data_IF_314592921688
#
_entry.id   IF_314592921688
#
_cell.length_a   1.000
_cell.length_b   1.000
_cell.length_c   1.000
_cell.angle_alpha   90.00
_cell.angle_beta   90.00
_cell.angle_gamma   90.00
#
_symmetry.space_group_name_H-M   'P 1'
#
loop_
_entity.id
_entity.type
_entity.pdbx_description
1 polymer ?
#
# COMPACT_ATOMS: atom_id res chain seq x y z
N UNK A 1 -3.29 4.19 8.98
CA UNK A 1 -2.82 3.58 9.75
C UNK A 1 -1.32 4.39 9.87
N UNK A 2 -0.61 4.36 11.01
CA UNK A 2 1.13 4.40 11.08
C UNK A 2 1.84 2.93 10.54
N UNK A 3 2.16 3.06 9.64
CA UNK A 3 2.88 1.56 9.94
C UNK A 3 4.21 1.09 10.45
N UNK A 4 4.13 0.10 11.32
CA UNK A 4 5.47 -0.34 11.83
C UNK A 4 5.63 -2.37 11.92
N UNK A 5 6.28 -2.65 12.30
CA UNK A 5 6.50 -3.99 12.37
C UNK A 5 5.66 -4.84 12.29
N UNK A 6 5.06 -5.06 13.40
CA UNK A 6 3.61 -5.10 13.05
C UNK A 6 2.58 -4.99 12.13
N UNK A 7 2.51 -3.83 11.67
CA UNK A 7 1.13 -3.54 10.63
C UNK A 7 1.11 -3.31 9.64
N UNK A 8 1.65 -4.50 9.24
CA UNK A 8 1.55 -5.38 7.68
C UNK A 8 2.82 -5.32 6.77
N UNK A 9 4.10 -5.58 7.63
CA UNK A 9 5.38 -6.08 7.48
C UNK A 9 5.70 -7.08 7.00
N UNK A 10 4.56 -8.12 7.36
CA UNK A 10 4.85 -9.80 7.97
C UNK A 10 5.42 -9.70 5.77
N UNK A 11 4.70 -9.45 4.94
CA UNK A 11 5.10 -9.54 3.66
C UNK A 11 6.71 -9.52 3.26
N UNK A 12 7.43 -8.36 3.90
CA UNK A 12 8.82 -8.10 3.76
C UNK A 12 9.34 -8.38 5.08
N UNK A 13 9.50 -9.66 5.90
CA UNK A 13 10.06 -10.75 6.53
C UNK A 13 10.25 -11.92 5.79
N UNK A 14 11.92 -11.99 6.04
CA UNK A 14 12.54 -13.39 5.80
C UNK A 14 11.60 -14.33 6.81
N UNK A 15 11.12 -15.46 5.88
CA UNK A 15 10.44 -17.09 6.72
C UNK A 15 11.10 -17.43 7.91
N UNK A 16 10.07 -17.94 8.58
CA UNK A 16 10.39 -18.22 9.95
C UNK A 16 11.60 -16.74 11.03
N UNK A 17 11.20 -15.82 10.58
CA UNK A 17 11.61 -14.15 11.56
C UNK A 17 9.95 -14.08 12.22
N UNK A 18 9.39 -14.43 11.94
CA UNK A 18 7.68 -13.84 12.68
C UNK A 18 8.09 -14.24 13.88
N UNK A 19 7.28 -13.64 14.80
CA UNK A 19 7.11 -14.12 16.52
C UNK A 19 5.50 -13.82 16.64
N UNK A 20 4.71 -14.79 17.70
CA UNK A 20 3.44 -14.63 18.22
C UNK A 20 3.44 -13.30 18.38
N UNK A 21 4.12 -12.64 19.19
CA UNK A 21 3.68 -10.87 19.22
C UNK A 21 3.17 -10.30 18.42
N UNK A 22 4.78 -10.34 16.72
CA UNK A 22 4.45 -10.09 15.58
C UNK A 22 3.43 -10.14 14.77
N UNK A 23 2.66 -11.20 15.06
CA UNK A 23 1.85 -12.13 14.29
C UNK A 23 0.56 -11.39 15.07
N UNK A 24 0.44 -11.42 16.41
CA UNK A 24 -0.87 -10.54 16.77
C UNK A 24 -0.89 -9.12 16.56
N UNK A 25 0.43 -8.16 15.96
CA UNK A 25 0.58 -6.92 15.76
C UNK A 25 0.15 -6.44 14.31
N UNK A 26 0.58 -7.54 13.68
CA UNK A 26 0.15 -7.54 11.75
C UNK A 26 -1.32 -7.67 11.58
N UNK A 27 -2.07 -7.50 11.93
CA UNK A 27 -3.21 -6.90 12.06
C UNK A 27 -3.45 -5.69 11.32
N UNK A 28 -3.74 -5.90 10.07
CA UNK A 28 -3.29 -5.28 9.01
C UNK A 28 -4.34 -3.69 9.28
N UNK A 29 -5.74 -3.90 10.14
CA UNK A 29 -6.00 -2.85 10.08
C UNK A 29 -6.71 -3.08 11.72
N UNK A 30 -5.99 -1.69 12.17
CA UNK A 30 -6.61 -1.84 13.80
C UNK A 30 -7.05 -0.53 14.36
N UNK A 31 -7.01 0.61 13.30
CA UNK A 31 -7.03 1.73 13.88
C UNK A 31 -8.33 2.56 12.91
N UNK A 32 -9.76 2.44 13.20
CA UNK A 32 -10.89 2.82 12.71
C UNK A 32 -10.52 4.41 12.74
N UNK A 33 -10.45 4.68 14.11
CA UNK A 33 -9.85 6.17 13.77
C UNK A 33 -9.44 6.80 13.06
N UNK A 34 -8.18 6.58 12.58
CA UNK A 34 -7.57 7.34 11.57
C UNK A 34 -8.18 6.56 10.32
N UNK A 35 -8.65 5.27 9.36
CA UNK A 35 -9.80 5.22 8.74
C UNK A 35 -10.58 6.96 8.30
N UNK A 36 -11.48 6.98 9.60
CA UNK A 36 -12.76 7.94 9.51
C UNK A 36 -12.11 9.06 9.06
N UNK A 37 -10.76 9.77 9.54
CA UNK A 37 -9.62 10.76 9.45
C UNK A 37 -9.45 10.87 8.22
N UNK A 38 -9.12 9.97 7.41
CA UNK A 38 -8.65 9.96 6.07
C UNK A 38 -9.90 9.86 5.24
N UNK A 39 -11.33 9.39 5.48
CA UNK A 39 -12.71 9.31 4.77
C UNK A 39 -13.09 10.83 4.78
N UNK A 40 -12.86 11.31 5.72
CA UNK A 40 -13.37 13.04 6.07
C UNK A 40 -12.59 13.56 5.13
N UNK A 41 -11.04 13.99 4.92
CA UNK A 41 -10.22 14.46 4.36
C UNK A 41 -10.71 14.18 2.80
N UNK A 42 -10.89 12.77 2.45
CA UNK A 42 -11.19 12.46 1.26
C UNK A 42 -12.90 13.28 0.74
N UNK A 43 -13.51 13.12 1.75
CA UNK A 43 -14.91 13.90 1.27
C UNK A 43 -14.90 15.33 1.15
N UNK A 44 -14.37 16.01 2.11
CA UNK A 44 -14.43 17.31 1.98
C UNK A 44 -13.65 17.98 1.08
N UNK A 45 -12.33 17.09 0.17
CA UNK A 45 -11.59 17.29 -1.00
C UNK A 45 -12.86 16.97 -2.03
N UNK A 46 -13.51 16.29 -2.25
CA UNK A 46 -14.48 15.81 -2.72
C UNK A 46 -15.82 16.60 -3.06
N UNK A 47 -16.18 16.85 -1.82
CA UNK A 47 -16.87 18.24 -1.48
C UNK A 47 -16.78 19.73 -2.35
N UNK A 48 -15.19 20.16 -2.90
CA UNK A 48 -15.26 21.16 -3.62
C UNK A 48 -15.19 21.17 -4.71
N UNK A 49 -16.01 19.95 -5.79
CA UNK A 49 -16.40 20.28 -7.00
C UNK A 49 -14.97 20.19 -7.22
N UNK A 50 -15.42 21.26 -8.80
CA UNK A 50 -14.17 21.70 -9.18
C UNK A 50 -12.80 22.07 -8.71
N UNK A 51 -12.70 22.55 -7.52
CA UNK A 51 -11.31 22.92 -6.37
C UNK A 51 -11.11 21.84 -5.70
N UNK A 52 -11.81 20.56 -6.27
CA UNK A 52 -11.25 19.29 -5.62
C UNK A 52 -9.42 19.04 -5.75
N UNK A 53 -8.77 19.82 -4.76
CA UNK A 53 -7.19 19.14 -4.97
C UNK A 53 -6.52 17.82 -5.30
N UNK A 54 -7.24 17.25 -4.85
CA UNK A 54 -7.12 15.27 -5.33
C UNK A 54 -7.37 15.45 -7.19
N UNK A 55 -6.27 14.74 -7.84
CA UNK A 55 -6.23 14.47 -9.03
C UNK A 55 -6.42 13.01 -9.31
N UNK A 56 -5.60 12.37 -8.32
CA UNK A 56 -5.77 11.00 -8.35
C UNK A 56 -6.06 10.48 -6.90
N UNK A 57 -6.35 9.35 -6.75
CA UNK A 57 -6.42 8.34 -5.32
C UNK A 57 -6.26 7.14 -5.62
N UNK A 58 -5.26 6.13 -5.05
CA UNK A 58 -4.68 4.84 -5.11
C UNK A 58 -4.95 4.67 -3.45
N UNK A 59 -5.63 3.31 -3.27
CA UNK A 59 -5.64 2.75 -1.62
C UNK A 59 -4.57 1.82 -1.82
N UNK A 60 -3.76 1.41 0.02
CA UNK A 60 -2.41 1.11 -0.44
C UNK A 60 -3.08 -0.68 -0.25
N UNK A 61 -2.82 -1.27 -0.78
CA UNK A 61 -3.44 -2.91 -0.29
C UNK A 61 -1.77 -3.71 -0.39
N UNK A 62 -1.79 -4.84 -0.59
CA UNK A 62 -0.73 -6.22 -1.12
C UNK A 62 0.12 -5.38 -1.66
N UNK A 63 1.63 -5.19 -1.28
CA UNK A 63 3.04 -4.67 -1.72
C UNK A 63 2.95 -3.38 -1.26
N UNK A 64 2.24 -3.10 -0.31
CA UNK A 64 1.90 -1.67 0.22
C UNK A 64 2.27 -0.32 -0.70
N UNK A 65 3.38 0.76 -0.48
CA UNK A 65 3.92 1.63 -1.73
C UNK A 65 4.39 1.12 -2.87
N UNK A 66 5.03 -0.47 -3.04
CA UNK A 66 5.68 -0.44 -3.83
C UNK A 66 4.56 -1.16 -4.57
N UNK A 67 3.49 -1.17 -4.89
CA UNK A 67 2.79 -1.61 -5.61
C UNK A 67 1.33 -0.24 -5.88
N UNK A 68 1.23 0.79 -4.90
CA UNK A 68 0.40 1.63 -4.92
C UNK A 68 1.17 2.53 -5.76
N UNK A 69 2.10 3.39 -5.53
CA UNK A 69 2.74 4.35 -6.03
C UNK A 69 2.78 3.96 -7.27
N UNK A 70 3.50 3.08 -8.19
CA UNK A 70 3.88 2.86 -9.62
C UNK A 70 2.49 2.86 -10.18
N UNK A 71 1.45 1.82 -9.55
CA UNK A 71 0.09 1.56 -10.30
C UNK A 71 -0.59 3.95 -10.15
N UNK A 72 -0.62 4.12 -9.56
CA UNK A 72 -0.90 5.43 -9.48
C UNK A 72 -0.48 6.42 -10.28
N UNK A 73 1.10 6.33 -10.51
CA UNK A 73 1.69 7.11 -11.74
C UNK A 73 1.75 6.71 -12.87
N UNK A 74 1.42 5.49 -13.25
CA UNK A 74 1.53 4.82 -14.29
C UNK A 74 0.33 5.15 -14.96
N UNK A 75 -1.20 4.95 -14.75
CA UNK A 75 -2.22 5.87 -14.80
C UNK A 75 -2.23 7.06 -15.19
N UNK A 76 -1.21 8.22 -15.29
CA UNK A 76 -0.65 9.16 -15.60
C UNK A 76 0.30 8.72 -17.02
N UNK A 77 0.71 7.96 -17.34
CA UNK A 77 1.76 7.61 -18.17
C UNK A 77 3.21 8.89 -17.57
N UNK A 78 3.47 9.30 -16.34
CA UNK A 78 4.33 9.84 -15.82
C UNK A 78 5.53 8.99 -15.44
N UNK A 79 6.46 9.70 -14.64
CA UNK A 79 7.54 8.89 -13.53
C UNK A 79 6.89 9.88 -12.14
N UNK A 80 8.09 9.03 -11.30
CA UNK A 80 8.02 9.54 -9.95
C UNK A 80 9.38 9.57 -9.25
N UNK A 81 9.54 10.63 -8.40
CA UNK A 81 10.39 10.28 -6.98
C UNK A 81 10.34 10.22 -5.82
N UNK A 82 10.77 9.76 -5.36
CA UNK A 82 9.84 9.34 -3.84
C UNK A 82 11.12 9.25 -3.12
N UNK A 83 10.53 10.29 -1.99
CA UNK A 83 11.98 10.06 -0.07
C UNK A 83 10.89 9.28 0.44
N UNK A 84 12.37 7.84 0.64
CA UNK A 84 11.56 7.08 1.30
C UNK A 84 11.17 7.10 3.04
N UNK A 85 12.01 8.31 3.23
CA UNK A 85 12.31 8.32 4.35
C UNK A 85 11.29 9.73 5.09
N UNK A 86 10.55 10.08 4.39
CA UNK A 86 9.44 11.13 4.43
C UNK A 86 8.09 10.26 4.64
N UNK A 87 8.63 9.10 4.51
CA UNK A 87 6.95 8.15 4.49
C UNK A 87 6.73 8.12 6.38
N UNK A 88 5.75 8.50 7.16
CA UNK A 88 5.24 8.34 8.81
C UNK A 88 5.62 6.90 8.80
N UNK A 89 6.24 6.67 10.10
CA UNK A 89 6.59 5.35 10.63
C UNK A 89 6.59 5.73 12.20
N UNK A 90 5.47 4.50 12.57
CA UNK A 90 6.05 4.48 14.64
C UNK A 90 7.15 3.81 14.56
N UNK A 91 7.93 3.45 13.71
CA UNK A 91 9.21 2.63 13.65
C UNK A 91 10.32 3.17 13.14
N UNK A 92 11.28 4.36 13.86
CA UNK A 92 12.53 4.62 13.19
C UNK A 92 13.66 4.07 12.22
N UNK A 93 13.73 2.34 12.75
CA UNK A 93 14.54 1.52 12.75
C UNK A 93 13.99 0.57 11.45
N UNK A 94 13.58 0.85 10.72
CA UNK A 94 12.36 0.34 9.46
C UNK A 94 13.71 0.42 8.26
N UNK A 95 14.01 -1.30 7.95
CA UNK A 95 14.89 -0.97 6.76
C UNK A 95 13.85 -0.59 4.95
N UNK A 96 14.70 0.12 4.23
CA UNK A 96 14.04 0.45 2.95
C UNK A 96 13.02 -0.08 2.53
N UNK A 97 13.11 -1.70 2.52
CA UNK A 97 11.59 -2.67 2.35
C UNK A 97 10.75 -2.56 3.30
N UNK A 98 10.89 -3.16 4.24
CA UNK A 98 9.83 -2.79 4.84
C UNK A 98 9.30 -1.39 5.15
N UNK A 99 9.45 -0.30 5.05
CA UNK A 99 8.76 1.29 4.88
C UNK A 99 7.90 0.79 3.05
N UNK A 100 8.75 0.65 1.78
CA UNK A 100 8.53 0.39 1.05
C UNK A 100 7.00 -0.71 0.65
N UNK A 101 7.47 -1.79 1.14
CA UNK A 101 6.11 -3.30 0.91
C UNK A 101 5.56 -3.35 2.25
N UNK A 102 5.24 -1.90 2.84
CA UNK A 102 4.49 -2.42 4.09
C UNK A 102 2.76 -2.20 3.91
N UNK A 103 2.15 -3.74 4.01
CA UNK A 103 0.89 -3.60 3.68
C UNK A 103 -0.11 -3.08 4.91
N UNK A 104 0.58 -2.04 5.91
CA UNK A 104 -0.98 -1.94 6.71
C UNK A 104 -1.40 -0.76 5.92
N UNK A 105 -3.22 -1.25 6.06
CA UNK A 105 -4.14 -0.42 5.20
C UNK A 105 -4.44 0.65 5.97
N UNK A 106 -6.00 0.79 5.53
CA UNK A 106 -6.43 2.47 5.90
C UNK A 106 -5.31 3.48 5.05
N UNK A 107 -4.80 3.45 3.94
CA UNK A 107 -3.63 4.28 4.03
C UNK A 107 -4.23 4.40 1.87
N UNK A 108 -3.55 5.74 2.08
CA UNK A 108 -3.99 6.16 0.77
C UNK A 108 -2.93 7.08 0.04
N UNK A 109 -2.60 6.76 -1.62
CA UNK A 109 -1.57 7.88 -2.20
C UNK A 109 -2.88 8.75 -2.81
N UNK A 110 -2.46 10.14 -2.66
CA UNK A 110 -2.79 10.78 -3.32
C UNK A 110 -1.83 11.53 -4.27
N UNK A 111 -2.36 12.00 -5.52
CA UNK A 111 -2.39 13.10 -6.32
C UNK A 111 -2.60 14.23 -6.37
N UNK A 112 -1.47 15.24 -6.08
CA UNK A 112 -1.96 16.39 -5.87
C UNK A 112 -1.16 17.71 -6.39
N UNK A 113 -2.20 18.48 -6.52
CA UNK A 113 -1.70 19.49 -7.72
C UNK A 113 -0.79 20.49 -6.87
N UNK A 114 0.15 20.87 -7.59
CA UNK A 114 1.42 21.30 -6.60
C UNK A 114 0.53 23.05 -5.81
N UNK A 115 0.01 23.69 -6.87
CA UNK A 115 -0.78 24.99 -6.14
C UNK A 115 -2.22 24.72 -5.50
N UNK A 116 -2.16 23.32 -5.28
CA UNK A 116 -3.56 23.05 -4.09
C UNK A 116 -2.93 22.53 -3.01
N UNK A 117 -1.86 21.81 -3.00
CA UNK A 117 -1.16 21.47 -1.78
C UNK A 117 -1.50 22.27 -0.48
N UNK A 118 -1.26 23.26 -0.46
CA UNK A 118 -1.98 24.63 0.77
C UNK A 118 -3.37 24.07 1.61
N UNK A 119 -4.50 24.20 0.34
CA UNK A 119 -5.83 23.48 0.68
C UNK A 119 -5.73 22.29 1.17
N UNK A 120 -5.41 21.47 0.04
CA UNK A 120 -5.04 19.89 1.05
C UNK A 120 -4.66 19.96 2.53
N UNK A 121 -3.31 20.60 2.77
CA UNK A 121 -2.96 20.57 3.93
C UNK A 121 -3.91 21.23 5.19
N UNK A 122 -4.40 22.20 4.65
CA UNK A 122 -5.67 22.83 5.96
C UNK A 122 -6.68 21.45 5.69
N UNK A 123 -7.30 21.20 5.00
CA UNK A 123 -8.38 20.36 4.90
C UNK A 123 -7.89 18.94 6.64
N UNK A 124 -6.62 18.58 5.95
CA UNK A 124 -5.46 17.35 6.23
C UNK A 124 -5.79 17.46 8.30
N UNK A 125 -5.20 18.76 8.20
CA UNK A 125 -4.76 19.44 9.48
C UNK A 125 -6.19 19.61 10.78
N UNK A 126 -7.43 19.90 9.53
CA UNK A 126 -8.75 20.04 9.95
C UNK A 126 -8.94 18.95 10.77
N UNK A 127 -9.30 17.97 9.81
CA UNK A 127 -9.37 16.38 10.19
C UNK A 127 -8.52 15.58 11.10
N UNK A 128 -7.65 16.08 11.39
CA UNK A 128 -6.32 15.77 12.56
C UNK A 128 -5.59 14.93 11.78
N UNK A 129 -5.64 14.25 10.13
CA UNK A 129 -5.11 13.17 9.44
C UNK A 129 -3.79 13.45 9.22
N UNK A 130 -3.59 12.72 9.55
CA UNK A 130 -1.52 12.37 9.34
C UNK A 130 -1.40 12.40 7.99
N UNK A 131 -0.49 13.28 7.04
CA UNK A 131 -0.42 12.77 6.10
C UNK A 131 1.40 13.36 5.69
N UNK A 132 1.90 12.86 4.46
CA UNK A 132 3.38 13.90 4.47
C UNK A 132 3.20 13.62 2.66
N UNK A 133 3.89 14.60 2.41
CA UNK A 133 4.40 14.49 0.62
C UNK A 133 5.98 13.83 0.95
N UNK A 134 5.69 12.55 -0.05
CA UNK A 134 6.43 11.67 -0.21
C UNK A 134 7.33 11.62 -1.54
N UNK A 135 6.74 12.52 -2.76
CA UNK A 135 7.49 12.58 -3.45
C UNK A 135 7.04 13.58 -4.23
N UNK A 136 7.01 13.71 -5.73
CA UNK A 136 7.11 14.84 -6.66
C UNK A 136 6.84 13.23 -8.29
N UNK A 137 5.74 13.57 -9.02
CA UNK A 137 5.43 13.14 -10.13
C UNK A 137 6.29 14.13 -11.38
N UNK A 138 7.24 13.27 -11.80
CA UNK A 138 7.64 13.80 -12.92
C UNK A 138 6.84 13.13 -14.87
N UNK A 139 8.04 13.58 -15.98
CA UNK A 139 7.57 13.17 -16.68
C UNK A 139 8.84 12.01 -17.48
N UNK A 140 9.27 11.22 -16.28
CA UNK A 140 10.70 10.70 -16.78
C UNK A 140 10.09 9.48 -17.39
N UNK A 141 8.56 8.78 -16.50
CA UNK A 141 8.61 7.22 -17.07
C UNK A 141 9.08 6.31 -16.22
N UNK A 142 9.78 7.14 -15.35
CA UNK A 142 10.66 5.68 -14.53
C UNK A 142 10.24 5.77 -12.95
N UNK A 143 10.13 5.20 -12.04
CA UNK A 143 10.19 5.08 -10.77
C UNK A 143 11.44 4.72 -9.81
N UNK A 144 11.87 6.16 -9.43
CA UNK A 144 12.85 6.45 -8.58
C UNK A 144 12.69 6.59 -6.85
N UNK A 145 13.01 5.80 -6.02
CA UNK A 145 12.62 5.84 -4.83
C UNK A 145 14.50 6.20 -4.44
N UNK A 146 14.56 7.01 -3.62
CA UNK A 146 15.73 7.64 -3.10
C UNK A 146 15.67 7.37 -1.44
N UNK A 147 16.23 6.58 -0.68
CA UNK A 147 16.90 6.80 0.65
C UNK A 147 17.42 7.32 1.29
N UNK A 148 17.59 8.57 1.55
CA UNK A 148 18.58 9.68 2.17
C UNK A 148 19.42 8.78 3.15
N UNK A 149 18.93 8.18 4.04
CA UNK A 149 19.75 7.95 5.20
C UNK A 149 21.11 6.63 4.55
N UNK A 150 20.70 6.14 3.64
CA UNK A 150 21.57 4.74 3.09
C UNK A 150 22.38 5.54 1.90
N UNK A 151 21.78 6.88 1.45
CA UNK A 151 22.46 7.39 0.43
C UNK A 151 22.69 6.32 -1.08
N UNK A 152 21.35 5.71 -1.21
CA UNK A 152 21.35 4.96 -2.38
C UNK A 152 19.51 5.11 -2.97
N UNK A 153 19.72 4.74 -4.17
CA UNK A 153 18.11 4.49 -4.44
C UNK A 153 17.80 2.86 -5.04
N UNK A 154 17.11 2.53 -3.79
CA UNK A 154 16.55 1.22 -3.65
C UNK A 154 15.33 0.47 -4.96
N UNK A 155 15.47 1.83 -5.52
CA UNK A 155 14.24 1.17 -6.97
C UNK A 155 14.71 2.50 -7.83
N UNK A 156 15.50 2.30 -8.75
CA UNK A 156 15.52 3.07 -9.93
C UNK A 156 15.38 2.22 -11.43
N UNK A 157 13.64 2.13 -11.73
CA UNK A 157 13.74 1.72 -13.03
C UNK A 157 12.54 2.07 -13.72
N UNK A 158 12.69 1.73 -15.17
CA UNK A 158 11.09 2.67 -15.97
C UNK A 158 10.03 2.06 -15.80
N UNK A 159 8.81 2.86 -15.74
CA UNK A 159 7.58 1.60 -15.13
C UNK A 159 7.19 0.69 -16.64
N UNK A 160 7.27 0.61 -17.42
CA UNK A 160 7.26 -0.19 -18.34
C UNK A 160 8.02 -1.94 -18.07
N UNK A 161 9.11 -1.25 -17.51
CA UNK A 161 10.02 -2.69 -16.94
C UNK A 161 8.72 -3.26 -15.59
N UNK A 162 8.48 -2.05 -14.68
CA UNK A 162 7.95 -2.68 -13.90
C UNK A 162 6.22 -3.42 -14.16
N UNK A 163 5.66 -2.77 -14.72
CA UNK A 163 4.52 -2.58 -14.81
C UNK A 163 4.32 -3.50 -16.35
N UNK A 164 4.72 -3.93 -17.40
CA UNK A 164 4.59 -4.22 -18.65
C UNK A 164 4.45 -5.03 -18.96
N UNK A 165 3.66 -5.84 -20.16
CA UNK A 165 3.12 -7.18 -19.87
C UNK A 165 4.42 -7.66 -19.79
N UNK A 166 3.92 -9.20 -19.03
CA UNK A 166 4.85 -10.39 -18.93
C UNK A 166 5.04 -11.48 -19.77
N UNK A 167 5.60 -11.98 -19.73
CA UNK A 167 5.73 -13.58 -21.37
C UNK A 167 4.67 -13.81 -20.93
N UNK A 168 4.06 -14.59 -22.73
CA UNK A 168 3.14 -14.91 -22.81
C UNK A 168 3.39 -16.51 -21.98
N UNK A 169 2.66 -16.58 -20.83
CA UNK A 169 2.83 -18.02 -20.17
C UNK A 169 1.79 -19.01 -21.47
N UNK A 170 2.69 -20.21 -21.46
CA UNK A 170 1.40 -21.53 -22.28
C UNK A 170 1.63 -23.20 -20.90
N UNK A 171 0.66 -22.67 -20.76
CA UNK A 171 0.42 -24.22 -19.16
C UNK A 171 -0.08 -25.24 -20.36
N UNK A 172 0.39 -26.36 -20.51
CA UNK A 172 -0.10 -27.46 -20.89
C UNK A 172 -0.73 -27.98 -19.59
N UNK A 173 -2.02 -28.01 -19.37
CA UNK A 173 -2.50 -28.77 -18.42
C UNK A 173 -3.57 -29.78 -18.71
N UNK A 174 -3.43 -31.36 -17.72
CA UNK A 174 -4.83 -31.85 -17.94
C UNK A 174 -5.49 -32.20 -16.53
N UNK A 175 -6.88 -31.80 -16.99
CA UNK A 175 -7.89 -32.08 -15.57
C UNK A 175 -7.49 -33.67 -15.39
N UNK A 176 -7.41 -33.95 -14.08
CA UNK A 176 -7.86 -34.27 -13.35
C UNK A 176 -8.95 -34.24 -12.37
N UNK A 177 -10.06 -35.19 -12.85
CA UNK A 177 -11.18 -35.48 -12.04
C UNK A 177 -10.37 -36.27 -10.66
N UNK A 178 -10.75 -35.65 -9.49
CA UNK A 178 -10.62 -35.87 -8.10
C UNK A 178 -11.50 -37.29 -7.85
N UNK A 179 -10.80 -38.05 -7.54
CA UNK A 179 -12.34 -39.28 -6.44
C UNK A 179 -12.92 -38.17 -5.72
N UNK A 180 -14.45 -38.05 -5.53
CA UNK A 180 -14.85 -37.53 -4.72
C UNK A 180 -15.67 -38.34 -3.97
N UNK A 181 -14.95 -38.51 -2.50
CA UNK A 181 -15.45 -39.17 -1.60
C UNK A 181 -17.20 -38.71 -1.40
N UNK A 182 -18.10 -39.21 -0.96
CA UNK A 182 -19.40 -39.07 -0.57
C UNK A 182 -19.28 -38.99 0.61
N UNK A 183 -19.00 -37.49 1.19
CA UNK A 183 -19.23 -36.76 2.35
C UNK A 183 -20.54 -37.39 3.10
N UNK A 184 -20.57 -38.22 4.17
CA UNK A 184 -21.53 -38.80 4.92
C UNK A 184 -21.67 -38.02 6.16
N UNK A 185 -22.53 -36.84 6.10
CA UNK A 185 -23.15 -36.08 7.12
C UNK A 185 -23.63 -36.44 8.73
N UNK A 186 -24.20 -37.45 8.04
CA UNK A 186 -25.57 -38.50 8.93
C UNK A 186 -24.76 -39.04 10.46
N UNK A 187 -23.12 -39.35 10.09
CA UNK A 187 -22.42 -39.28 11.21
C UNK A 187 -21.56 -38.28 11.76
N UNK A 188 -22.23 -36.90 11.41
CA UNK A 188 -21.09 -36.12 12.13
C UNK A 188 -22.06 -35.90 13.29
N UNK A 189 -21.31 -35.68 14.62
CA UNK A 189 -22.03 -35.11 15.43
C UNK A 189 -21.40 -33.67 15.46
N UNK A 190 -22.23 -32.62 15.60
CA UNK A 190 -22.38 -31.20 15.58
C UNK A 190 -21.73 -31.04 16.20
N UNK A 191 -22.01 -31.62 17.88
CA UNK A 191 -21.24 -31.02 19.29
C UNK A 191 -19.90 -31.45 19.28
N UNK A 192 -19.37 -32.27 18.66
CA UNK A 192 -17.98 -32.58 18.58
C UNK A 192 -17.03 -31.82 17.64
N UNK A 193 -17.96 -31.64 16.56
CA UNK A 193 -17.51 -31.12 15.57
C UNK A 193 -16.76 -29.07 15.74
N UNK A 194 -17.75 -28.76 16.69
CA UNK A 194 -16.89 -27.69 17.06
C UNK A 194 -16.41 -26.95 18.70
#
# INVERSE_FOLDING_TARGET
MLIGLGGGAASSMGSGVSTEDLDFASVQRGNAELQRRAQEVIDRCWALGEKNPIVLIHDVGAGGLSNAVPEAVDHSHRGSRIDLRTIPSAEPGMSPMELWCNEAQERYVLCIERGALTAFTAIAQRERCPFAVIGEIDGTGKLAVHDPLFRNDPVDMPLDVLLGKTPRMVRDVKSIVPRRQRFEFESLDLREAA
#
